data_IF_904512425532
#
_entry.id   IF_904512425532
#
_cell.length_a   1.000
_cell.length_b   1.000
_cell.length_c   1.000
_cell.angle_alpha   90.00
_cell.angle_beta   90.00
_cell.angle_gamma   90.00
#
_symmetry.space_group_name_H-M   'P 1'
#
loop_
_entity.id
_entity.type
_entity.pdbx_description
1 polymer ?
#
# COMPACT_ATOMS: atom_id res chain seq x y z
N UNK A 1 2.38 20.85 -5.08
CA UNK A 1 3.81 21.68 -5.55
C UNK A 1 4.72 20.92 -4.78
N UNK A 2 5.33 20.74 -5.97
CA UNK A 2 7.18 19.29 -5.48
C UNK A 2 7.46 19.36 -4.70
N UNK A 3 7.49 18.67 -3.22
CA UNK A 3 7.88 18.23 -2.55
C UNK A 3 8.98 17.25 -2.17
N UNK A 4 9.81 16.79 -3.58
CA UNK A 4 11.44 16.08 -3.93
C UNK A 4 12.00 17.58 -3.87
N UNK A 5 12.90 17.28 -2.82
CA UNK A 5 14.16 18.07 -2.43
C UNK A 5 14.92 17.20 -3.10
N UNK A 6 15.38 17.59 -4.38
CA UNK A 6 16.91 17.08 -5.71
C UNK A 6 17.66 17.22 -4.65
N UNK A 7 18.46 15.93 -4.19
CA UNK A 7 19.78 15.99 -3.47
C UNK A 7 20.77 16.91 -3.78
N UNK A 8 20.52 17.70 -5.28
CA UNK A 8 21.59 19.17 -5.36
C UNK A 8 21.35 20.30 -4.69
N UNK A 9 19.97 20.20 -4.12
CA UNK A 9 19.05 21.59 -3.33
C UNK A 9 19.40 21.15 -1.98
N UNK A 10 19.17 19.99 -1.31
CA UNK A 10 20.29 19.32 -0.10
C UNK A 10 21.39 19.45 0.00
N UNK A 11 22.56 19.73 -0.20
CA UNK A 11 23.84 19.83 -0.73
C UNK A 11 23.78 21.28 -0.65
N UNK A 12 23.30 22.40 -1.20
CA UNK A 12 23.56 23.14 -1.49
C UNK A 12 23.03 23.97 0.34
N UNK A 13 22.28 23.51 0.80
CA UNK A 13 21.61 24.02 1.93
C UNK A 13 22.44 23.71 3.17
N UNK A 14 22.94 22.50 3.38
CA UNK A 14 24.50 21.70 3.87
C UNK A 14 25.78 22.41 3.75
N UNK A 15 25.66 23.34 2.77
CA UNK A 15 26.64 24.15 2.38
C UNK A 15 26.72 25.17 3.09
N UNK A 16 25.53 25.71 2.92
CA UNK A 16 25.28 27.14 3.29
C UNK A 16 25.05 27.43 5.06
N UNK A 17 24.25 26.24 5.09
CA UNK A 17 24.46 26.24 6.99
C UNK A 17 25.92 25.81 7.33
N UNK A 18 27.31 25.25 6.88
CA UNK A 18 28.44 24.96 7.24
C UNK A 18 29.77 26.31 6.91
N UNK A 19 29.07 26.73 5.79
CA UNK A 19 29.67 28.38 6.06
C UNK A 19 29.27 29.13 6.89
N UNK A 20 27.61 29.04 7.33
CA UNK A 20 26.96 30.17 8.01
C UNK A 20 28.40 29.83 9.76
N UNK A 21 28.20 28.76 9.83
CA UNK A 21 28.60 28.07 11.23
C UNK A 21 30.29 28.56 11.14
N UNK A 22 30.98 28.37 10.34
CA UNK A 22 32.09 28.38 10.03
C UNK A 22 32.62 30.12 10.05
N UNK A 23 31.91 30.65 9.39
CA UNK A 23 32.18 32.70 9.31
C UNK A 23 31.54 33.04 10.20
N UNK A 24 30.47 32.66 10.84
CA UNK A 24 29.71 33.37 12.08
C UNK A 24 30.71 33.90 13.55
N UNK A 25 30.88 34.80 13.79
CA UNK A 25 31.45 35.52 15.18
C UNK A 25 30.72 34.69 16.60
N UNK A 26 30.30 33.23 16.24
CA UNK A 26 29.90 32.85 17.26
C UNK A 26 30.53 32.75 18.63
N UNK A 27 31.70 32.67 18.82
CA UNK A 27 32.86 33.29 19.93
C UNK A 27 32.89 34.46 20.44
N UNK A 28 32.01 35.51 20.02
CA UNK A 28 32.19 36.84 20.41
C UNK A 28 31.51 36.98 21.58
N UNK A 29 30.32 36.41 21.78
CA UNK A 29 29.48 36.80 22.91
C UNK A 29 28.85 35.87 23.60
N UNK A 30 28.39 35.82 24.29
CA UNK A 30 27.36 34.36 24.78
C UNK A 30 26.41 34.59 24.67
N UNK A 31 25.29 35.62 23.95
CA UNK A 31 24.58 35.50 23.05
C UNK A 31 24.73 34.75 21.58
N UNK A 32 25.82 35.13 20.75
CA UNK A 32 26.20 34.72 19.90
C UNK A 32 26.50 33.19 19.99
N UNK A 33 27.03 32.62 21.22
CA UNK A 33 27.60 31.51 21.34
C UNK A 33 26.30 30.37 21.74
N UNK A 34 24.62 31.11 21.78
CA UNK A 34 23.71 29.78 22.18
C UNK A 34 22.89 30.21 20.75
N UNK A 35 22.97 30.99 19.89
CA UNK A 35 22.98 31.27 18.41
C UNK A 35 23.55 29.76 17.61
N UNK A 36 24.78 30.03 17.99
CA UNK A 36 25.92 29.26 17.08
C UNK A 36 25.39 27.69 17.20
N UNK A 37 25.39 27.10 18.75
CA UNK A 37 24.93 26.10 19.10
C UNK A 37 23.48 25.93 18.62
N UNK A 38 22.49 26.49 18.47
CA UNK A 38 20.98 25.94 17.79
C UNK A 38 21.30 25.97 16.27
N UNK A 39 22.36 26.52 15.69
CA UNK A 39 22.76 26.89 14.32
C UNK A 39 23.04 25.05 14.26
N UNK A 40 24.05 24.75 14.57
CA UNK A 40 24.78 23.22 14.86
C UNK A 40 23.58 22.37 15.07
N UNK A 41 22.55 22.33 15.92
CA UNK A 41 21.44 21.72 16.45
C UNK A 41 20.42 21.62 15.02
N UNK A 42 20.55 22.89 14.47
CA UNK A 42 19.38 22.58 13.18
C UNK A 42 20.39 22.05 12.16
N UNK A 43 21.68 22.42 11.79
CA UNK A 43 22.50 21.28 11.19
C UNK A 43 22.24 20.01 11.24
N UNK A 44 22.62 19.42 12.44
CA UNK A 44 22.62 18.46 12.76
C UNK A 44 21.36 17.69 12.33
N UNK A 45 20.30 18.25 13.11
CA UNK A 45 19.00 17.59 12.63
C UNK A 45 18.47 17.10 11.23
N UNK A 46 18.82 18.45 10.31
CA UNK A 46 18.50 18.30 9.11
C UNK A 46 19.64 16.99 7.97
N UNK A 47 20.58 17.01 8.58
CA UNK A 47 21.82 15.35 8.07
C UNK A 47 21.09 14.27 8.29
N UNK A 48 20.80 14.21 9.70
CA UNK A 48 20.06 13.67 10.29
C UNK A 48 18.38 12.79 9.64
N UNK A 49 17.69 13.80 9.20
CA UNK A 49 16.64 13.90 8.23
C UNK A 49 16.95 13.43 6.51
N UNK A 50 17.99 14.12 6.24
CA UNK A 50 18.15 13.23 4.88
C UNK A 50 19.25 12.09 4.57
N UNK A 51 19.45 11.52 5.89
CA UNK A 51 20.34 10.11 6.12
C UNK A 51 18.49 9.37 5.97
N UNK A 52 17.54 9.62 6.98
CA UNK A 52 16.35 8.86 7.15
C UNK A 52 15.71 8.96 5.74
N UNK A 53 15.46 9.61 4.88
CA UNK A 53 15.36 9.97 3.50
C UNK A 53 16.14 9.12 2.67
N UNK A 54 16.98 8.97 2.80
CA UNK A 54 17.66 8.45 1.31
C UNK A 54 17.53 6.83 1.88
N UNK A 55 17.98 6.53 3.11
CA UNK A 55 17.60 5.01 3.93
C UNK A 55 16.33 4.47 3.26
N UNK A 56 15.27 5.48 3.30
CA UNK A 56 13.48 5.02 3.20
C UNK A 56 13.32 5.08 1.96
N UNK A 57 14.64 5.75 1.10
CA UNK A 57 14.30 5.78 -0.36
C UNK A 57 14.67 4.51 -0.99
N UNK A 58 16.30 4.35 -0.34
CA UNK A 58 16.81 2.96 -0.88
C UNK A 58 16.18 1.61 -0.59
N UNK A 59 15.49 1.90 0.87
CA UNK A 59 14.43 0.80 1.00
C UNK A 59 13.45 0.71 0.31
N UNK A 60 12.71 1.45 -0.24
CA UNK A 60 11.50 1.71 -0.92
C UNK A 60 11.76 1.11 -2.20
N UNK A 61 13.28 1.73 -2.62
CA UNK A 61 13.92 1.33 -4.20
C UNK A 61 13.80 0.10 -4.68
N UNK A 62 14.66 -0.67 -3.53
CA UNK A 62 14.68 -2.25 -3.37
C UNK A 62 13.39 -3.02 -3.42
N UNK A 63 12.57 -1.95 -2.36
CA UNK A 63 11.27 -3.21 -2.38
C UNK A 63 10.55 -3.14 -3.48
N UNK A 64 10.56 -2.27 -3.99
CA UNK A 64 10.41 -1.61 -5.69
C UNK A 64 11.33 -2.32 -6.33
N UNK A 65 12.12 -2.91 -6.77
CA UNK A 65 12.74 -3.67 -7.71
C UNK A 65 12.59 -4.86 -7.02
N UNK A 66 12.25 -5.12 -6.18
CA UNK A 66 12.16 -6.20 -5.64
C UNK A 66 10.37 -6.97 -5.71
N UNK A 67 9.99 -6.47 -5.42
CA UNK A 67 8.19 -6.41 -6.04
C UNK A 67 7.73 -6.27 -7.24
N UNK A 68 8.69 -5.52 -8.08
CA UNK A 68 8.50 -5.81 -9.80
C UNK A 68 9.06 -6.93 -10.14
N UNK A 69 10.28 -7.31 -9.61
CA UNK A 69 10.73 -9.15 -9.87
C UNK A 69 9.97 -9.86 -9.30
N UNK A 70 9.16 -9.78 -7.95
CA UNK A 70 8.52 -10.65 -7.48
C UNK A 70 6.90 -11.17 -8.02
N UNK A 71 6.65 -9.48 -8.65
CA UNK A 71 5.67 -9.67 -9.26
C UNK A 71 5.45 -9.99 -11.08
N UNK A 72 6.76 -10.41 -11.30
CA UNK A 72 6.72 -10.35 -12.91
C UNK A 72 5.77 -11.63 -13.31
N UNK A 73 4.77 -12.19 -14.02
CA UNK A 73 3.79 -12.97 -14.07
C UNK A 73 2.78 -13.08 -13.19
N UNK A 74 2.94 -11.96 -12.19
CA UNK A 74 1.56 -11.83 -11.41
C UNK A 74 0.51 -10.71 -12.07
N UNK A 75 -0.72 -11.22 -11.62
CA UNK A 75 -1.71 -10.40 -11.84
C UNK A 75 -2.37 -10.04 -10.39
N UNK A 76 -3.21 -8.54 -10.01
CA UNK A 76 -3.61 -8.55 -9.14
C UNK A 76 -5.45 -8.43 -9.50
N UNK A 77 -5.70 -9.15 -8.90
CA UNK A 77 -7.23 -9.73 -8.87
C UNK A 77 -7.88 -8.98 -7.69
N UNK A 78 -9.53 -9.36 -7.74
CA UNK A 78 -10.42 -8.49 -7.09
C UNK A 78 -11.32 -9.47 -6.52
N UNK A 79 -11.45 -9.55 -5.35
CA UNK A 79 -12.56 -11.00 -4.34
C UNK A 79 -13.15 -10.23 -4.20
N UNK A 80 -14.88 -10.23 -4.01
CA UNK A 80 -15.98 -10.21 -3.55
C UNK A 80 -16.09 -10.74 -2.56
N UNK A 81 -16.23 -9.93 -1.13
CA UNK A 81 -16.98 -10.62 0.01
C UNK A 81 -17.71 -10.27 0.12
N UNK A 82 -18.46 -10.94 1.39
CA UNK A 82 -19.63 -10.66 1.77
C UNK A 82 -19.79 -11.40 3.43
N UNK A 83 -20.12 -10.08 4.40
CA UNK A 83 -20.65 -10.50 5.64
C UNK A 83 -21.71 -10.21 6.20
N UNK A 84 -22.68 -10.86 6.63
CA UNK A 84 -24.10 -10.92 7.37
C UNK A 84 -23.95 -9.45 8.43
N UNK A 85 -22.46 -9.72 9.33
CA UNK A 85 -22.38 -8.37 10.24
C UNK A 85 -21.08 -7.82 9.62
N UNK A 86 -21.23 -6.72 8.91
CA UNK A 86 -20.21 -6.24 8.15
C UNK A 86 -20.07 -5.04 8.61
N UNK A 87 -20.65 -4.32 9.13
CA UNK A 87 -20.39 -3.27 10.41
C UNK A 87 -19.37 -3.34 11.38
N UNK A 88 -18.95 -4.80 11.69
CA UNK A 88 -17.93 -5.51 12.67
C UNK A 88 -16.37 -5.83 12.02
N UNK A 89 -15.73 -5.25 12.25
CA UNK A 89 -14.24 -5.36 11.34
C UNK A 89 -13.78 -6.55 11.77
N UNK A 90 -14.07 -7.29 12.92
CA UNK A 90 -13.38 -8.59 13.21
C UNK A 90 -14.35 -9.34 12.53
N UNK A 91 -15.35 -9.34 12.10
CA UNK A 91 -16.35 -10.73 11.23
C UNK A 91 -15.16 -10.55 9.64
N UNK A 92 -15.03 -9.19 9.39
CA UNK A 92 -14.25 -9.59 8.41
C UNK A 92 -13.16 -10.23 8.43
N UNK A 93 -12.15 -9.82 9.30
CA UNK A 93 -10.71 -10.90 9.91
C UNK A 93 -11.14 -11.88 9.47
N UNK A 94 -11.94 -12.47 9.87
CA UNK A 94 -12.12 -13.65 10.25
C UNK A 94 -12.71 -14.26 8.55
N UNK A 95 -13.33 -13.81 8.00
CA UNK A 95 -13.41 -13.84 6.38
C UNK A 95 -12.54 -13.89 5.85
N UNK A 96 -11.29 -12.60 6.05
CA UNK A 96 -10.28 -12.50 5.08
C UNK A 96 -9.00 -13.95 5.45
N UNK A 97 -9.22 -14.46 7.21
CA UNK A 97 -8.09 -15.18 6.89
C UNK A 97 -8.92 -16.72 6.82
N UNK A 98 -10.01 -16.67 6.44
CA UNK A 98 -10.63 -17.81 6.19
C UNK A 98 -10.75 -18.18 3.96
N UNK A 99 -10.15 -17.19 3.10
CA UNK A 99 -10.36 -16.74 1.76
C UNK A 99 -10.22 -18.27 1.04
N UNK A 100 -8.54 -18.57 1.90
CA UNK A 100 -8.04 -19.42 0.84
C UNK A 100 -8.72 -20.80 0.66
N UNK A 101 -9.73 -21.16 1.79
CA UNK A 101 -10.44 -22.06 2.30
C UNK A 101 -11.87 -22.24 1.32
N UNK A 102 -12.01 -20.60 1.23
CA UNK A 102 -13.55 -20.40 0.69
C UNK A 102 -13.81 -19.71 -0.73
N UNK A 103 -12.72 -19.69 -1.35
CA UNK A 103 -12.46 -18.70 -2.76
C UNK A 103 -13.92 -19.38 -3.49
N UNK A 104 -14.19 -20.44 -4.13
CA UNK A 104 -15.08 -21.26 -4.76
C UNK A 104 -16.27 -20.71 -5.10
N UNK A 105 -16.70 -20.30 -4.42
CA UNK A 105 -18.03 -19.27 -4.02
C UNK A 105 -18.46 -18.06 -3.93
N UNK A 106 -16.74 -17.60 -4.32
CA UNK A 106 -17.00 -16.07 -4.77
C UNK A 106 -16.61 -15.21 -5.85
N UNK A 107 -17.07 -14.27 -6.08
CA UNK A 107 -16.64 -13.98 -7.55
C UNK A 107 -15.50 -13.48 -7.83
N UNK A 108 -14.98 -13.05 -8.37
CA UNK A 108 -13.34 -12.81 -8.48
C UNK A 108 -13.32 -12.26 -10.14
N UNK A 109 -12.53 -10.54 -9.78
CA UNK A 109 -12.79 -10.15 -11.06
C UNK A 109 -11.55 -9.90 -11.64
N UNK A 110 -11.06 -9.35 -13.10
CA UNK A 110 -9.66 -9.45 -13.49
C UNK A 110 -9.37 -8.05 -13.13
N UNK A 111 -10.01 -6.79 -12.47
CA UNK A 111 -10.28 -5.07 -12.85
C UNK A 111 -11.28 -4.78 -11.71
N UNK A 112 -10.63 -4.05 -11.01
CA UNK A 112 -10.81 -3.17 -9.81
C UNK A 112 -12.63 -2.01 -10.22
N UNK A 113 -12.88 -2.48 -11.11
CA UNK A 113 -13.66 -1.32 -11.99
C UNK A 113 -15.06 -2.35 -11.69
N UNK A 114 -15.05 -3.64 -12.35
CA UNK A 114 -15.86 -4.81 -11.84
C UNK A 114 -16.54 -5.04 -10.64
N UNK A 115 -15.63 -5.17 -9.29
CA UNK A 115 -16.09 -5.29 -8.20
C UNK A 115 -16.27 -3.92 -7.55
N UNK A 116 -16.16 -2.91 -8.08
CA UNK A 116 -16.95 -1.74 -7.42
C UNK A 116 -17.77 -1.17 -8.17
N UNK A 117 -18.59 -1.56 -9.54
CA UNK A 117 -19.75 -1.56 -10.10
C UNK A 117 -20.78 -2.44 -9.50
N UNK A 118 -20.57 -4.30 -8.95
CA UNK A 118 -21.19 -4.63 -8.77
C UNK A 118 -22.09 -4.28 -7.56
N UNK A 119 -20.60 -3.97 -6.25
CA UNK A 119 -20.78 -3.58 -4.93
C UNK A 119 -21.90 -2.21 -5.29
N UNK A 120 -21.91 -1.76 -6.16
CA UNK A 120 -22.75 -0.42 -6.18
C UNK A 120 -24.08 -0.99 -6.22
N UNK A 121 -24.69 -1.96 -6.74
CA UNK A 121 -25.87 -2.40 -7.12
C UNK A 121 -26.30 -2.93 -5.64
N UNK A 122 -25.67 -3.30 -5.01
CA UNK A 122 -26.07 -4.06 -3.63
C UNK A 122 -26.72 -2.92 -2.66
N UNK A 123 -27.95 -3.55 -1.72
CA UNK A 123 -28.66 -2.73 -1.05
C UNK A 123 -27.82 -2.35 0.16
N UNK A 124 -27.33 -3.64 0.78
CA UNK A 124 -26.60 -2.83 1.80
C UNK A 124 -24.90 -3.21 1.61
N UNK A 125 -24.67 -1.81 1.31
CA UNK A 125 -23.14 -1.85 1.08
C UNK A 125 -22.43 -1.96 2.45
N UNK A 126 -22.55 -2.14 3.09
CA UNK A 126 -21.76 -2.07 4.95
C UNK A 126 -21.66 -3.48 4.91
N UNK A 127 -22.55 -4.58 4.13
CA UNK A 127 -22.12 -6.37 3.96
C UNK A 127 -21.18 -6.73 3.04
N UNK A 128 -21.16 -5.62 2.38
CA UNK A 128 -20.19 -5.67 1.33
C UNK A 128 -19.03 -5.04 0.97
N UNK A 129 -17.36 -6.25 0.60
CA UNK A 129 -16.31 -5.45 0.48
C UNK A 129 -15.74 -6.05 -0.87
N UNK A 130 -14.12 -5.97 -0.67
CA UNK A 130 -13.28 -6.69 -1.58
C UNK A 130 -11.71 -6.84 -1.50
N UNK A 131 -11.36 -7.78 -1.39
CA UNK A 131 -9.79 -7.95 -1.20
C UNK A 131 -9.06 -7.67 -3.05
N UNK A 132 -7.89 -6.45 -2.55
CA UNK A 132 -7.32 -6.98 -4.07
C UNK A 132 -5.60 -7.42 -3.23
N UNK A 133 -5.54 -8.65 -4.12
CA UNK A 133 -4.72 -9.52 -4.01
C UNK A 133 -3.94 -10.24 -5.39
N UNK A 134 -2.33 -10.20 -5.04
CA UNK A 134 -1.61 -10.67 -6.72
C UNK A 134 -1.64 -12.35 -6.48
N UNK A 135 -1.83 -12.76 -7.46
CA UNK A 135 -1.62 -14.08 -8.21
C UNK A 135 -1.02 -14.35 -8.85
N UNK A 136 -0.25 -15.56 -9.18
CA UNK A 136 0.44 -16.21 -10.33
C UNK A 136 -0.70 -15.57 -11.42
N UNK A 137 -0.32 -15.81 -13.00
CA UNK A 137 -1.80 -15.90 -13.55
C UNK A 137 -1.57 -17.09 -14.08
N UNK A 138 -0.17 -18.26 -13.95
CA UNK A 138 -0.67 -19.55 -14.26
C UNK A 138 -1.81 -20.25 -13.46
N UNK A 139 -2.15 -19.63 -12.05
CA UNK A 139 -3.39 -20.38 -11.38
C UNK A 139 -4.58 -19.67 -11.70
N UNK A 140 -4.51 -18.66 -12.46
CA UNK A 140 -5.67 -18.64 -13.48
C UNK A 140 -6.12 -19.50 -14.28
N UNK A 141 -7.49 -20.11 -14.78
CA UNK A 141 -7.88 -20.88 -15.28
C UNK A 141 -8.37 -19.92 -16.36
N UNK A 142 -7.45 -20.47 -17.51
CA UNK A 142 -8.16 -19.53 -19.31
C UNK A 142 -9.57 -20.63 -19.40
N UNK A 143 -10.42 -19.58 -19.04
CA UNK A 143 -11.87 -20.33 -19.89
C UNK A 143 -12.20 -19.54 -21.11
N UNK A 144 -12.32 -20.29 -21.90
CA UNK A 144 -13.24 -19.49 -23.28
C UNK A 144 -14.51 -18.30 -22.61
N UNK A 145 -14.18 -17.35 -23.59
CA UNK A 145 -14.95 -16.53 -23.34
C UNK A 145 -16.94 -17.00 -23.32
N UNK A 146 -17.16 -18.07 -24.28
CA UNK A 146 -18.38 -18.01 -23.51
C UNK A 146 -18.48 -19.51 -22.78
N UNK A 147 -17.66 -19.45 -22.16
CA UNK A 147 -17.35 -20.54 -21.08
C UNK A 147 -17.13 -20.00 -19.58
N UNK A 148 -16.86 -18.48 -19.63
CA UNK A 148 -16.30 -17.72 -18.61
C UNK A 148 -18.01 -17.58 -17.76
N UNK A 149 -18.11 -17.57 -16.38
CA UNK A 149 -19.25 -17.13 -15.53
C UNK A 149 -18.99 -15.65 -15.43
N UNK A 150 -20.19 -15.03 -15.63
CA UNK A 150 -20.37 -13.26 -15.74
C UNK A 150 -21.00 -13.12 -14.48
N UNK A 151 -21.08 -12.08 -13.94
CA UNK A 151 -21.68 -11.56 -13.12
C UNK A 151 -23.48 -10.80 -13.75
N UNK A 152 -24.34 -10.38 -12.60
CA UNK A 152 -25.22 -9.67 -12.59
C UNK A 152 -25.23 -8.80 -13.90
N UNK A 153 -23.74 -7.86 -14.42
CA UNK A 153 -23.76 -6.99 -15.00
C UNK A 153 -23.56 -7.30 -16.61
N UNK A 154 -23.10 -8.84 -16.58
CA UNK A 154 -22.54 -9.43 -17.47
C UNK A 154 -21.05 -9.45 -17.90
N UNK A 155 -20.44 -8.99 -16.64
CA UNK A 155 -18.60 -8.72 -16.74
C UNK A 155 -18.42 -9.89 -16.24
N UNK A 156 -17.27 -10.72 -17.32
CA UNK A 156 -16.56 -11.51 -17.05
C UNK A 156 -15.53 -12.06 -15.61
N UNK A 157 -15.96 -13.12 -14.75
CA UNK A 157 -15.26 -13.20 -13.81
C UNK A 157 -13.94 -14.59 -14.07
N UNK A 158 -12.87 -14.76 -13.22
CA UNK A 158 -12.07 -15.26 -12.83
C UNK A 158 -12.12 -17.04 -12.42
N UNK A 159 -11.95 -17.90 -12.94
CA UNK A 159 -11.60 -18.98 -12.16
C UNK A 159 -10.11 -19.24 -11.98
N UNK A 160 -9.79 -19.78 -10.76
CA UNK A 160 -8.95 -20.12 -10.26
C UNK A 160 -8.57 -21.20 -9.75
N UNK A 161 -7.39 -21.79 -9.88
CA UNK A 161 -6.93 -23.22 -9.48
C UNK A 161 -7.10 -23.15 -7.96
N UNK A 162 -7.06 -24.58 -7.26
CA UNK A 162 -7.42 -24.94 -5.73
C UNK A 162 -5.99 -24.41 -5.14
N UNK A 163 -5.72 -24.13 -3.70
CA UNK A 163 -4.91 -23.51 -3.43
C UNK A 163 -4.04 -22.33 -3.68
N UNK A 164 -4.21 -21.37 -4.67
CA UNK A 164 -3.79 -20.39 -5.20
C UNK A 164 -3.62 -19.46 -4.72
N UNK A 165 -4.57 -18.96 -3.38
CA UNK A 165 -4.38 -17.89 -3.06
C UNK A 165 -3.49 -18.07 -1.56
N UNK A 166 -2.97 -16.72 -1.34
CA UNK A 166 -1.52 -16.76 -0.11
C UNK A 166 -2.25 -15.23 0.63
N UNK A 167 -2.72 -15.47 1.67
CA UNK A 167 -3.01 -14.02 2.45
C UNK A 167 -1.97 -13.03 1.91
N UNK A 168 -0.48 -13.59 2.35
CA UNK A 168 0.49 -12.47 2.48
C UNK A 168 0.49 -11.43 1.14
N UNK A 169 -0.37 -12.14 -0.18
CA UNK A 169 0.14 -11.43 -1.24
C UNK A 169 -1.20 -9.99 -1.01
N UNK A 170 -1.74 -10.12 -0.36
CA UNK A 170 -3.22 -9.61 -0.41
C UNK A 170 -2.00 -7.87 -0.02
N UNK A 171 -3.21 -7.01 -0.98
CA UNK A 171 -2.29 -5.34 -1.63
C UNK A 171 -3.10 -4.50 -0.66
N UNK A 172 -4.71 -4.85 -0.24
CA UNK A 172 -5.52 -4.05 0.22
C UNK A 172 -7.06 -4.66 0.71
N UNK A 173 -7.53 -4.26 1.47
CA UNK A 173 -8.84 -4.85 1.88
C UNK A 173 -9.76 -3.47 1.60
N UNK A 174 -11.23 -3.15 1.00
CA UNK A 174 -11.77 -2.25 1.05
C UNK A 174 -12.99 -2.13 1.25
N UNK A 175 -13.57 -1.67 2.08
CA UNK A 175 -15.21 -1.45 2.71
C UNK A 175 -15.22 -0.08 2.45
N UNK A 176 -16.83 0.23 2.60
CA UNK A 176 -17.34 1.26 3.38
C UNK A 176 -16.66 2.70 4.45
N UNK A 177 -16.19 1.42 5.60
CA UNK A 177 -15.07 1.98 6.55
C UNK A 177 -14.10 2.94 6.69
N UNK A 178 -13.04 2.48 5.26
CA UNK A 178 -12.31 2.85 4.45
C UNK A 178 -11.56 1.79 4.21
N UNK A 179 -9.93 2.15 3.82
CA UNK A 179 -9.05 1.02 3.17
C UNK A 179 -8.20 0.62 4.34
N UNK A 180 -7.60 -0.86 4.22
CA UNK A 180 -7.62 -1.94 5.01
C UNK A 180 -6.16 -2.33 4.70
N UNK A 181 -5.22 -2.94 5.41
CA UNK A 181 -4.28 -3.71 5.23
C UNK A 181 -3.93 -4.59 5.98
N UNK A 182 -3.94 -5.91 5.24
CA UNK A 182 -4.13 -7.46 6.18
C UNK A 182 -2.58 -7.89 6.65
N UNK A 183 -2.23 -7.57 7.88
CA UNK A 183 -1.40 -7.81 8.76
C UNK A 183 -1.78 -8.89 10.14
N UNK A 184 -1.03 -9.81 10.08
CA UNK A 184 -0.92 -10.59 11.43
C UNK A 184 -2.49 -11.33 11.70
N UNK A 185 -3.69 -11.47 10.76
CA UNK A 185 -4.51 -11.70 11.05
C UNK A 185 -5.61 -10.42 11.31
N UNK A 186 -4.92 -9.39 11.35
CA UNK A 186 -5.68 -7.96 11.37
C UNK A 186 -6.12 -7.42 10.36
N UNK A 187 -7.02 -6.59 10.56
CA UNK A 187 -7.00 -5.63 9.09
C UNK A 187 -7.16 -4.22 9.84
N UNK A 188 -5.94 -3.66 9.26
CA UNK A 188 -5.17 -2.21 9.85
C UNK A 188 -5.82 -1.45 8.79
N UNK A 189 -6.42 -0.14 9.81
CA UNK A 189 -6.77 1.05 8.49
C UNK A 189 -5.32 2.13 7.97
N UNK A 190 -5.53 1.96 6.67
CA UNK A 190 -4.69 2.60 6.17
C UNK A 190 -4.79 4.45 6.39
#
# INVERSE_FOLDING_TARGET
MNDDLSDEKAEAILKALNDAIEKGPWEKSNFLKVIGKNLVEVRDRFVSRIGSINQAKLQGDSNLANRVALRAGQQEIFISLYSSDGSNIQSWERIVANLPNQIISRPIYPDEEGVKDIIKTKDNKLNEAYVAIYINQLDILALHPDKAPADKLGKPLLSLKDKSINLENISRFVHVSGVYRYAGGRLIKT
#
